data_IF_450991145238
#
_entry.id   IF_450991145238
#
_cell.length_a   1.000
_cell.length_b   1.000
_cell.length_c   1.000
_cell.angle_alpha   90.00
_cell.angle_beta   90.00
_cell.angle_gamma   90.00
#
_symmetry.space_group_name_H-M   'P 1'
#
loop_
_entity.id
_entity.type
_entity.pdbx_description
1 polymer ?
#
# COMPACT_ATOMS: atom_id res chain seq x y z
N UNK A 1 -1.87 5.24 4.32
CA UNK A 1 -1.40 5.63 3.16
C UNK A 1 -1.84 5.18 1.25
N UNK A 2 -1.89 6.08 0.69
CA UNK A 2 -3.66 5.91 -0.79
C UNK A 2 -2.77 6.04 -1.79
N UNK A 3 -3.57 5.61 -2.82
CA UNK A 3 -3.40 6.41 -3.99
C UNK A 3 -1.75 5.71 -4.41
N UNK A 4 -0.68 5.02 -4.25
CA UNK A 4 0.67 4.92 -4.14
C UNK A 4 0.91 3.78 -5.00
N UNK A 5 1.93 4.36 -6.33
CA UNK A 5 1.94 3.62 -7.35
C UNK A 5 3.58 3.21 -7.39
N UNK A 6 4.27 3.30 -6.52
CA UNK A 6 5.68 2.79 -6.49
C UNK A 6 5.78 2.27 -5.01
N UNK A 7 6.75 1.01 -4.43
CA UNK A 7 6.72 0.63 -3.46
C UNK A 7 7.89 1.31 -2.52
N UNK A 8 8.35 1.46 -3.27
CA UNK A 8 9.54 2.32 -2.41
C UNK A 8 8.69 3.68 -1.44
N UNK A 9 7.78 4.63 -2.51
CA UNK A 9 7.64 5.44 -1.61
C UNK A 9 6.45 4.90 -0.50
N UNK A 10 5.53 3.78 -1.18
CA UNK A 10 4.50 3.24 -0.33
C UNK A 10 5.30 2.75 1.20
N UNK A 11 6.47 2.07 0.90
CA UNK A 11 7.33 1.34 2.35
C UNK A 11 7.75 2.60 2.70
N UNK A 12 7.77 3.70 2.46
CA UNK A 12 8.91 5.11 2.74
C UNK A 12 7.76 5.53 4.02
N UNK A 13 6.59 5.38 3.38
CA UNK A 13 5.39 5.89 3.93
C UNK A 13 4.70 5.20 4.94
N UNK A 14 5.17 4.01 5.02
CA UNK A 14 4.33 3.00 6.12
C UNK A 14 5.32 3.17 7.15
N UNK A 15 6.81 2.92 7.18
CA UNK A 15 7.98 3.18 7.92
C UNK A 15 7.60 4.43 8.70
N UNK A 16 7.85 5.52 8.26
CA UNK A 16 7.19 6.88 8.20
C UNK A 16 5.86 6.97 9.45
N UNK A 17 4.94 6.03 9.35
CA UNK A 17 3.65 6.01 9.93
C UNK A 17 4.10 5.33 11.29
N UNK A 18 5.06 3.92 11.11
CA UNK A 18 5.29 3.12 11.73
C UNK A 18 6.05 3.99 13.05
N UNK A 19 7.11 4.60 12.62
CA UNK A 19 7.70 5.34 14.01
C UNK A 19 6.94 6.46 14.45
N UNK A 20 6.41 7.21 14.03
CA UNK A 20 5.45 8.32 14.56
C UNK A 20 4.08 7.42 15.08
N UNK A 21 3.31 6.14 15.17
CA UNK A 21 3.07 5.83 16.14
C UNK A 21 3.55 5.59 17.05
N UNK A 22 5.26 5.17 17.15
CA UNK A 22 5.72 4.81 18.19
C UNK A 22 6.19 5.63 18.88
N UNK A 23 6.52 7.03 18.56
CA UNK A 23 6.88 8.00 18.82
C UNK A 23 5.91 8.68 19.86
N UNK A 24 4.80 8.55 19.67
CA UNK A 24 3.64 8.75 20.34
C UNK A 24 2.43 8.10 21.06
N UNK A 25 3.73 6.53 21.13
CA UNK A 25 2.81 6.00 22.11
C UNK A 25 1.65 5.44 21.48
N UNK A 26 1.23 5.28 19.92
CA UNK A 26 -0.48 5.06 19.89
C UNK A 26 -0.55 3.86 19.27
N UNK A 27 -1.65 3.37 19.20
CA UNK A 27 -1.86 2.20 18.42
C UNK A 27 -3.12 2.07 17.46
N UNK A 28 -2.85 2.92 16.52
CA UNK A 28 -3.94 3.44 15.42
C UNK A 28 -3.42 1.89 14.37
N UNK A 29 -4.92 1.71 14.29
CA UNK A 29 -4.51 0.97 12.34
C UNK A 29 -3.91 1.81 11.13
N UNK A 30 -2.86 1.20 11.12
CA UNK A 30 -2.02 1.50 9.31
C UNK A 30 -2.58 1.16 8.12
N UNK A 31 -3.68 1.79 7.45
CA UNK A 31 -3.96 1.06 6.34
C UNK A 31 -3.31 1.50 5.10
N UNK A 32 -3.23 0.48 4.13
CA UNK A 32 -2.60 0.79 3.05
C UNK A 32 -3.87 1.01 2.02
N UNK A 33 -3.83 2.06 0.80
CA UNK A 33 -4.60 1.57 -0.48
C UNK A 33 -3.52 1.59 -1.63
N UNK A 34 -3.56 0.59 -2.53
CA UNK A 34 -2.55 0.94 -3.88
C UNK A 34 -3.56 1.03 -4.94
N UNK A 35 -2.74 2.27 -6.20
CA UNK A 35 -3.17 2.16 -7.38
C UNK A 35 -2.95 1.46 -8.30
N UNK A 36 -3.56 -0.15 -9.24
CA UNK A 36 -3.11 -0.23 -10.38
C UNK A 36 -3.32 -0.07 -11.42
N UNK A 37 -2.64 -0.01 -12.56
CA UNK A 37 -2.97 0.39 -14.02
C UNK A 37 -4.35 -0.64 -14.38
N UNK A 38 -4.63 -0.56 -15.70
CA UNK A 38 -5.66 -1.48 -16.14
C UNK A 38 -4.58 -2.69 -16.62
N UNK A 39 -3.23 -2.46 -16.89
CA UNK A 39 -2.39 -3.16 -17.07
C UNK A 39 -2.16 -4.68 -15.84
N UNK A 40 -2.89 -4.51 -15.05
CA UNK A 40 -2.49 -5.44 -13.27
C UNK A 40 -0.86 -5.37 -12.93
N UNK A 41 -0.67 -3.88 -13.00
CA UNK A 41 0.83 -3.55 -12.50
C UNK A 41 0.37 -2.14 -11.72
N UNK A 42 1.09 -1.50 -10.88
CA UNK A 42 1.48 -0.46 -10.41
C UNK A 42 2.29 0.39 -11.42
N UNK A 43 2.48 1.52 -11.34
CA UNK A 43 3.03 2.40 -12.21
C UNK A 43 4.39 2.07 -12.49
N UNK A 44 5.43 1.51 -11.76
CA UNK A 44 6.73 0.81 -11.95
C UNK A 44 6.87 -0.28 -12.18
N UNK A 45 5.77 -1.43 -12.41
CA UNK A 45 5.42 -2.44 -13.26
C UNK A 45 5.47 -3.62 -12.68
N UNK A 46 5.21 -3.14 -10.91
CA UNK A 46 5.02 -4.29 -9.74
C UNK A 46 3.41 -4.92 -9.51
N UNK A 47 3.52 -6.03 -9.72
CA UNK A 47 1.85 -6.69 -10.01
C UNK A 47 1.69 -6.67 -8.48
N UNK A 48 -0.07 -7.39 -8.36
CA UNK A 48 -0.47 -7.39 -6.88
C UNK A 48 0.12 -8.22 -5.95
N UNK A 49 0.72 -9.38 -6.32
CA UNK A 49 1.18 -10.20 -5.76
C UNK A 49 2.79 -9.68 -5.12
N UNK A 50 3.34 -8.65 -6.12
CA UNK A 50 5.07 -8.56 -5.89
C UNK A 50 4.33 -7.23 -4.48
N UNK A 51 3.10 -6.20 -4.58
CA UNK A 51 3.07 -5.74 -3.43
C UNK A 51 3.17 -6.12 -2.20
N UNK A 52 1.78 -7.17 -2.30
CA UNK A 52 2.08 -8.07 -1.03
C UNK A 52 2.77 -8.27 -0.37
N UNK A 53 3.64 -8.85 -1.33
CA UNK A 53 5.32 -10.10 -0.96
C UNK A 53 5.95 -8.72 -0.32
N UNK A 54 5.68 -7.56 -0.69
CA UNK A 54 6.90 -6.58 0.14
C UNK A 54 6.75 -5.52 0.69
N UNK A 55 4.75 -5.57 1.38
CA UNK A 55 4.27 -4.66 2.21
C UNK A 55 3.81 -5.48 3.58
N UNK A 56 3.20 -6.80 2.92
CA UNK A 56 2.63 -7.24 4.42
C UNK A 56 3.68 -7.28 5.39
N UNK A 57 4.97 -7.81 5.46
CA UNK A 57 5.73 -8.00 6.34
C UNK A 57 6.48 -6.74 7.59
N UNK A 58 6.16 -5.22 7.05
CA UNK A 58 5.83 -4.63 7.56
C UNK A 58 4.75 -4.05 8.48
N UNK A 59 3.87 -5.23 9.19
CA UNK A 59 2.78 -5.08 9.84
C UNK A 59 1.81 -3.73 9.14
N UNK A 60 1.67 -4.15 8.65
CA UNK A 60 0.21 -3.29 8.20
C UNK A 60 -0.92 -3.65 8.51
N UNK A 61 -1.96 -3.23 8.61
CA UNK A 61 -3.59 -3.94 9.44
C UNK A 61 -4.24 -4.33 8.19
N UNK A 62 -4.29 -3.72 7.36
CA UNK A 62 -5.22 -3.62 5.93
C UNK A 62 -4.34 -3.49 4.62
N UNK A 63 -4.37 -4.02 3.64
CA UNK A 63 -3.70 -4.09 2.06
C UNK A 63 -5.03 -3.92 0.94
N UNK A 64 -5.56 -2.75 0.57
CA UNK A 64 -6.83 -2.51 -0.46
C UNK A 64 -6.23 -1.81 -1.56
N UNK A 65 -7.45 -1.21 -2.49
CA UNK A 65 -7.10 -1.24 -4.19
C UNK A 65 -7.79 0.24 -4.18
N UNK A 66 -7.62 1.61 -4.99
CA UNK A 66 -8.28 2.10 -5.02
C UNK A 66 -7.84 2.89 -6.44
N UNK A 67 -8.91 4.16 -6.63
CA UNK A 67 -8.71 4.75 -8.12
C UNK A 67 -9.01 4.10 -9.30
N UNK A 68 -7.61 3.92 -9.88
CA UNK A 68 -7.21 3.70 -11.35
C UNK A 68 -7.47 2.75 -11.92
N UNK A 69 -8.93 1.94 -11.67
CA UNK A 69 -9.62 0.78 -11.92
C UNK A 69 -10.94 1.01 -10.79
N UNK A 70 -11.91 0.27 -11.93
CA UNK A 70 -13.31 -0.04 -11.59
C UNK A 70 -13.89 -1.46 -11.06
N UNK A 71 -14.38 -1.59 -10.34
CA UNK A 71 -14.75 -2.61 -9.14
C UNK A 71 -14.82 -4.60 -10.57
N UNK A 72 -14.59 -4.37 -11.41
CA UNK A 72 -14.68 -5.60 -12.33
C UNK A 72 -12.51 -5.03 -12.60
N UNK A 73 -12.29 -4.84 -12.76
CA UNK A 73 -10.65 -4.94 -12.62
C UNK A 73 -10.06 -5.11 -11.40
N UNK A 74 -10.76 -5.11 -10.51
CA UNK A 74 -10.16 -5.02 -8.88
C UNK A 74 -10.61 -6.34 -8.29
N UNK A 75 -11.45 -7.28 -8.68
CA UNK A 75 -12.19 -8.57 -8.35
C UNK A 75 -11.23 -9.71 -8.85
#
# INVERSE_FOLDING_TARGET
VETTQDLLQTKAGILGARRALEALGSDLPLLVSLAFETTGTMLLGSEIGAALTALEPLGVDLIGLNCSTGPAEMS
#
